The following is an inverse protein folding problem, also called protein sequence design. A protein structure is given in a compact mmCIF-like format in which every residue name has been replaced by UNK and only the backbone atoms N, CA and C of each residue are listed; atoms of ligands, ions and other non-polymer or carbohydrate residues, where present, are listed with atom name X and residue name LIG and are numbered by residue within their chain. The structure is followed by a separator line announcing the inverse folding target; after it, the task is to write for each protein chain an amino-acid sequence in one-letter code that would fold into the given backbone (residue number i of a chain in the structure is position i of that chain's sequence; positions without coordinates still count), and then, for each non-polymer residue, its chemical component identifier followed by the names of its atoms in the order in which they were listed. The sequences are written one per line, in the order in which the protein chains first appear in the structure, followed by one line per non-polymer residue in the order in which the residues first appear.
data_IF_810093356946
#
_entry.id   IF_810093356946
#
_cell.length_a   1.000
_cell.length_b   1.000
_cell.length_c   1.000
_cell.angle_alpha   90.00
_cell.angle_beta   90.00
_cell.angle_gamma   90.00
#
_symmetry.space_group_name_H-M   'P 1'
#
loop_
_entity.id
_entity.type
_entity.pdbx_description
1 polymer ?
#
# COMPACT_ATOMS: atom_id res chain seq x y z
N UNK A 1 18.72 2.65 4.39
CA UNK A 1 17.99 3.51 2.93
C UNK A 1 17.65 2.03 1.39
N UNK A 2 16.15 1.38 1.34
CA UNK A 2 16.56 0.37 0.64
C UNK A 2 15.67 1.14 -0.97
N UNK A 3 16.37 0.34 -1.89
CA UNK A 3 16.37 0.92 -3.34
C UNK A 3 15.46 -0.41 -4.06
N UNK A 4 14.36 -0.39 -4.11
CA UNK A 4 13.12 -1.31 -5.49
C UNK A 4 13.79 -1.18 -6.49
N UNK A 5 13.65 -1.33 -7.92
CA UNK A 5 13.50 -1.38 -9.13
C UNK A 5 12.64 -2.12 -9.53
N UNK A 6 11.42 -1.64 -10.47
CA UNK A 6 10.36 -2.56 -10.93
C UNK A 6 10.51 -1.94 -12.31
N UNK A 7 10.07 -2.65 -13.42
CA UNK A 7 9.79 -2.72 -14.73
C UNK A 7 8.97 -1.38 -15.20
N UNK A 8 7.92 -1.21 -14.73
CA UNK A 8 6.96 -0.50 -14.94
C UNK A 8 5.68 -0.05 -13.92
N UNK A 9 5.14 1.03 -14.25
CA UNK A 9 3.95 2.06 -13.24
C UNK A 9 3.50 1.01 -12.48
N UNK A 10 2.84 0.07 -12.92
CA UNK A 10 2.07 -1.05 -12.21
C UNK A 10 2.66 -1.64 -11.54
N UNK A 11 3.78 -2.26 -11.90
CA UNK A 11 5.03 -2.95 -11.22
C UNK A 11 5.32 -2.40 -9.75
N UNK A 12 5.55 -1.02 -9.90
CA UNK A 12 5.96 -0.31 -8.47
C UNK A 12 4.60 0.07 -7.78
N UNK A 13 2.89 0.10 -8.80
CA UNK A 13 2.68 0.96 -7.33
C UNK A 13 1.57 -0.82 -6.54
N UNK A 14 1.75 -1.58 -7.80
CA UNK A 14 1.47 -2.82 -6.98
C UNK A 14 2.30 -3.63 -5.88
N UNK A 15 3.89 -3.55 -6.38
CA UNK A 15 4.62 -3.43 -5.09
C UNK A 15 4.81 -2.53 -4.07
N UNK A 16 4.51 -1.42 -3.92
CA UNK A 16 4.35 -0.89 -2.79
C UNK A 16 2.60 -0.96 -1.84
N UNK A 17 1.64 -0.83 -2.77
CA UNK A 17 0.34 -1.55 -2.17
C UNK A 17 0.33 -2.54 -1.26
N UNK A 18 1.12 -3.64 -2.13
CA UNK A 18 1.65 -4.72 -1.22
C UNK A 18 2.21 -4.69 -0.23
N UNK A 19 3.57 -3.91 -0.14
CA UNK A 19 3.96 -3.84 1.04
C UNK A 19 3.36 -3.25 1.96
N UNK A 20 2.66 -1.99 2.15
CA UNK A 20 1.32 -1.57 2.96
C UNK A 20 0.35 -2.53 3.24
N UNK A 21 0.29 -3.22 2.34
CA UNK A 21 -0.81 -3.98 3.17
C UNK A 21 -0.12 -5.26 3.80
N UNK A 22 0.90 -5.73 3.73
CA UNK A 22 1.20 -6.33 4.76
C UNK A 22 2.16 -5.88 6.26
N UNK A 23 2.45 -4.21 5.87
CA UNK A 23 2.70 -3.44 7.43
C UNK A 23 1.59 -3.38 8.17
N UNK A 24 0.17 -3.56 7.57
CA UNK A 24 -0.79 -3.14 8.04
C UNK A 24 -1.29 -4.27 8.83
N UNK A 25 -1.18 -5.57 8.45
CA UNK A 25 -1.20 -6.81 8.61
C UNK A 25 -0.87 -7.25 10.07
N UNK A 26 0.42 -7.41 9.40
CA UNK A 26 1.82 -7.69 10.86
C UNK A 26 1.44 -6.34 12.02
N UNK A 27 1.10 -5.43 11.72
CA UNK A 27 0.53 -3.88 13.08
C UNK A 27 -0.57 -4.74 13.58
N UNK A 28 -1.31 -5.16 13.01
CA UNK A 28 -2.59 -5.64 13.76
C UNK A 28 -3.19 -4.78 14.37
N UNK A 29 -3.53 -3.47 13.74
CA UNK A 29 -4.35 -2.53 14.43
C UNK A 29 -5.49 -2.44 14.66
N UNK A 30 -5.66 -2.19 15.83
CA UNK A 30 -7.23 -1.93 16.84
C UNK A 30 -7.76 -0.99 16.84
N UNK A 31 -8.77 -0.31 17.17
CA UNK A 31 -9.54 0.76 17.33
C UNK A 31 -8.87 1.46 18.88
N UNK A 32 -7.99 1.24 19.62
CA UNK A 32 -7.39 2.10 20.31
C UNK A 32 -5.84 2.08 19.99
N UNK A 33 -5.26 1.29 18.77
CA UNK A 33 -4.23 1.56 18.16
C UNK A 33 -4.03 1.55 16.74
N UNK A 34 -4.71 2.30 16.03
CA UNK A 34 -5.13 2.51 14.58
C UNK A 34 -3.03 2.53 13.98
N UNK A 35 -4.02 1.88 13.00
CA UNK A 35 -2.41 2.22 11.83
C UNK A 35 -2.63 3.22 11.30
N UNK A 36 -1.65 4.12 11.33
CA UNK A 36 -1.76 5.53 11.01
C UNK A 36 -0.65 5.51 9.90
N UNK A 37 -1.70 5.90 8.23
CA UNK A 37 -0.97 6.07 6.84
C UNK A 37 -1.10 7.50 6.57
N UNK A 38 -0.06 8.22 6.42
CA UNK A 38 -0.04 9.60 5.61
C UNK A 38 -0.19 9.29 3.85
N UNK A 39 -1.22 9.65 3.38
CA UNK A 39 -1.61 9.52 1.59
C UNK A 39 -0.71 10.73 0.88
N UNK A 40 0.41 10.66 0.14
CA UNK A 40 0.68 11.31 -0.77
C UNK A 40 -0.17 11.98 -1.51
N UNK A 41 -0.36 13.05 -2.63
CA UNK A 41 -0.47 13.99 -3.42
C UNK A 41 0.29 13.35 -4.62
N UNK A 42 -0.31 13.72 -6.44
CA UNK A 42 -0.07 13.64 -7.43
C UNK A 42 -0.07 12.58 -7.97
N UNK A 43 0.12 11.86 -9.17
CA UNK A 43 -0.52 10.84 -10.28
C UNK A 43 0.81 9.56 -9.53
N UNK A 44 1.37 9.56 -8.97
CA UNK A 44 2.37 8.60 -8.61
C UNK A 44 2.03 7.24 -7.72
N UNK A 45 1.34 8.08 -6.39
CA UNK A 45 0.96 7.11 -5.89
C UNK A 45 -0.94 6.77 -6.50
N UNK A 46 -1.34 6.96 -7.26
CA UNK A 46 -2.86 6.94 -7.85
C UNK A 46 -2.99 5.34 -7.83
N UNK A 47 -2.02 4.54 -8.54
CA UNK A 47 -1.92 2.63 -8.79
C UNK A 47 -2.26 2.19 -7.54
N UNK A 48 -1.18 2.73 -6.81
CA UNK A 48 -1.11 2.50 -5.09
C UNK A 48 -2.24 2.09 -4.65
N UNK A 49 -3.30 3.40 -4.47
CA UNK A 49 -4.38 3.50 -4.00
C UNK A 49 -5.75 2.54 -4.28
N UNK A 50 -5.13 2.07 -5.78
CA UNK A 50 -6.66 1.61 -6.39
C UNK A 50 -6.08 -0.02 -6.39
N UNK A 51 -5.06 -0.48 -6.25
CA UNK A 51 -4.57 -1.57 -5.68
C UNK A 51 -4.98 -2.01 -4.40
N UNK A 52 -5.05 -1.06 -3.08
CA UNK A 52 -5.02 -1.12 -1.80
C UNK A 52 -6.88 -1.44 -1.59
N UNK A 53 -7.36 -0.46 -2.55
CA UNK A 53 -8.80 -0.71 -2.78
C UNK A 53 -9.10 -2.25 -3.28
N UNK A 54 -8.44 -2.80 -4.16
CA UNK A 54 -8.99 -3.81 -4.71
C UNK A 54 -8.58 -5.11 -3.96
N UNK A 55 -7.27 -4.94 -3.04
CA UNK A 55 -7.53 -5.78 -2.16
C UNK A 55 -8.07 -6.07 -0.89
N UNK A 56 -8.66 -5.02 -0.31
CA UNK A 56 -9.56 -4.94 0.55
C UNK A 56 -11.18 -5.43 -0.46
N UNK A 57 -11.63 -5.16 -1.39
CA UNK A 57 -12.76 -5.81 -1.96
C UNK A 57 -12.56 -7.20 -1.98
N UNK A 58 -11.32 -8.46 -2.50
CA UNK A 58 -10.71 -9.27 -2.41
C UNK A 58 -10.98 -9.97 -1.04
N UNK A 59 -10.85 -9.18 0.24
CA UNK A 59 -10.63 -9.67 1.68
C UNK A 59 -9.33 -9.73 1.96
N UNK A 60 -8.26 -9.49 0.93
CA UNK A 60 -7.00 -9.13 1.43
C UNK A 60 -6.00 -8.87 2.68
#
# INVERSE_FOLDING_TARGET
MRLVIRQDYDAVSYHVAKYVKERIKEFAPTANNPFVLGLPTGSSPVGVYRNLVKFHQAGE
#
